data_IF_303398297690
#
_entry.id   IF_303398297690
#
_cell.length_a   1.000
_cell.length_b   1.000
_cell.length_c   1.000
_cell.angle_alpha   90.00
_cell.angle_beta   90.00
_cell.angle_gamma   90.00
#
_symmetry.space_group_name_H-M   'P 1'
#
loop_
_entity.id
_entity.type
_entity.pdbx_description
1 polymer ?
#
# COMPACT_ATOMS: atom_id res chain seq x y z
N UNK A 1 18.10 -74.32 -36.34
CA UNK A 1 18.45 -73.10 -36.14
C UNK A 1 17.06 -72.04 -36.44
N UNK A 2 16.75 -71.56 -34.94
CA UNK A 2 15.61 -70.31 -35.30
C UNK A 2 16.14 -69.24 -35.02
N UNK A 3 15.73 -68.72 -36.59
CA UNK A 3 16.25 -67.48 -36.89
C UNK A 3 14.73 -66.08 -36.01
N UNK A 4 15.85 -65.52 -35.76
CA UNK A 4 15.03 -64.02 -35.09
C UNK A 4 15.51 -63.22 -35.81
N UNK A 5 14.05 -62.89 -36.16
CA UNK A 5 13.77 -61.81 -36.90
C UNK A 5 12.55 -61.54 -37.02
N UNK A 6 11.53 -60.99 -37.08
CA UNK A 6 11.87 -59.19 -36.92
C UNK A 6 11.16 -57.92 -35.72
N UNK A 7 11.49 -57.62 -35.38
CA UNK A 7 10.53 -56.36 -34.64
C UNK A 7 9.94 -55.95 -35.90
N UNK A 8 8.34 -55.72 -36.09
CA UNK A 8 7.66 -55.90 -36.85
C UNK A 8 7.54 -54.12 -37.21
N UNK A 9 7.50 -53.66 -38.49
CA UNK A 9 7.46 -52.48 -39.20
C UNK A 9 6.24 -51.75 -37.91
N UNK A 10 5.32 -52.57 -37.77
CA UNK A 10 4.06 -52.01 -37.08
C UNK A 10 4.64 -51.66 -35.38
N UNK A 11 5.37 -52.26 -35.07
CA UNK A 11 6.30 -51.91 -33.73
C UNK A 11 7.12 -49.80 -33.68
N UNK A 12 7.49 -49.79 -34.99
CA UNK A 12 8.54 -49.04 -35.43
C UNK A 12 7.67 -47.78 -35.39
N UNK A 13 6.23 -48.06 -36.16
CA UNK A 13 5.47 -46.73 -36.03
C UNK A 13 5.00 -46.93 -35.20
N UNK A 14 4.46 -47.60 -33.78
CA UNK A 14 3.92 -47.17 -32.40
C UNK A 14 5.23 -46.46 -31.60
N UNK A 15 6.28 -46.66 -31.70
CA UNK A 15 7.25 -46.21 -31.27
C UNK A 15 7.65 -44.37 -31.71
N UNK A 16 7.40 -44.40 -33.29
CA UNK A 16 7.69 -42.75 -34.20
C UNK A 16 5.99 -42.22 -33.70
N UNK A 17 5.32 -42.78 -33.04
CA UNK A 17 3.61 -41.96 -32.59
C UNK A 17 3.52 -41.63 -31.27
N UNK A 18 4.08 -42.57 -30.08
CA UNK A 18 4.28 -42.48 -28.83
C UNK A 18 5.98 -40.71 -28.96
N UNK A 19 6.54 -40.86 -29.59
CA UNK A 19 7.68 -39.99 -29.57
C UNK A 19 6.99 -38.99 -30.19
N UNK A 20 6.11 -38.44 -31.03
CA UNK A 20 5.97 -37.66 -31.67
C UNK A 20 4.57 -36.66 -30.80
N UNK A 21 3.81 -37.77 -29.92
CA UNK A 21 2.86 -37.17 -28.96
C UNK A 21 4.06 -36.93 -27.74
N UNK A 22 4.98 -37.26 -27.58
CA UNK A 22 6.16 -36.96 -26.27
C UNK A 22 6.42 -35.32 -26.68
N UNK A 23 7.45 -35.17 -28.30
CA UNK A 23 7.42 -34.14 -28.21
C UNK A 23 6.69 -33.21 -28.29
N UNK A 24 5.02 -32.90 -29.11
CA UNK A 24 4.23 -32.20 -28.97
C UNK A 24 3.66 -31.74 -27.21
N UNK A 25 3.74 -32.79 -26.48
CA UNK A 25 3.82 -32.32 -24.92
C UNK A 25 4.69 -31.39 -24.59
N UNK A 26 6.35 -32.03 -24.72
CA UNK A 26 7.37 -31.39 -24.03
C UNK A 26 7.59 -30.01 -24.59
N UNK A 27 7.67 -29.53 -26.15
CA UNK A 27 7.34 -28.41 -26.60
C UNK A 27 6.57 -27.42 -25.62
N UNK A 28 5.48 -27.78 -25.77
CA UNK A 28 3.91 -26.99 -25.04
C UNK A 28 4.55 -26.61 -23.72
N UNK A 29 5.31 -27.66 -23.03
CA UNK A 29 5.62 -27.24 -21.66
C UNK A 29 7.16 -26.10 -21.44
N UNK A 30 7.80 -26.68 -22.58
CA UNK A 30 9.11 -25.99 -22.52
C UNK A 30 8.68 -24.17 -22.98
N UNK A 31 7.74 -23.85 -23.99
CA UNK A 31 7.82 -22.60 -24.44
C UNK A 31 6.86 -22.04 -23.51
N UNK A 32 5.89 -22.48 -22.19
CA UNK A 32 5.49 -22.42 -21.09
C UNK A 32 6.43 -21.49 -19.98
N UNK A 33 7.65 -22.83 -20.02
CA UNK A 33 8.40 -22.12 -19.07
C UNK A 33 9.33 -20.70 -19.30
N UNK A 34 9.91 -21.11 -20.78
CA UNK A 34 10.63 -19.75 -21.23
C UNK A 34 10.02 -18.57 -21.12
N UNK A 35 8.49 -18.45 -21.38
CA UNK A 35 8.03 -17.16 -20.90
C UNK A 35 7.73 -16.56 -19.25
N UNK A 36 7.77 -17.26 -18.90
CA UNK A 36 7.73 -17.23 -17.28
C UNK A 36 9.50 -16.91 -16.46
N UNK A 37 10.49 -17.97 -17.38
CA UNK A 37 11.57 -17.66 -16.73
C UNK A 37 12.03 -16.17 -17.29
N UNK A 38 11.34 -15.59 -18.54
CA UNK A 38 11.73 -13.90 -18.97
C UNK A 38 11.34 -13.29 -18.48
N UNK A 39 9.67 -13.21 -18.08
CA UNK A 39 9.59 -12.34 -17.05
C UNK A 39 10.00 -12.14 -15.67
N UNK A 40 9.90 -13.17 -15.03
CA UNK A 40 11.01 -13.21 -13.83
C UNK A 40 12.43 -12.65 -13.83
N UNK A 41 13.36 -12.29 -15.24
CA UNK A 41 14.56 -12.04 -15.28
C UNK A 41 14.35 -11.01 -15.85
N UNK A 42 13.66 -10.12 -16.66
CA UNK A 42 13.17 -8.94 -16.62
C UNK A 42 13.29 -7.61 -15.11
N UNK A 43 12.44 -8.47 -14.54
CA UNK A 43 11.72 -8.14 -13.24
C UNK A 43 13.20 -8.01 -11.91
N UNK A 44 14.07 -8.98 -12.08
CA UNK A 44 15.43 -8.90 -11.08
C UNK A 44 16.58 -8.06 -12.02
N UNK A 45 16.54 -7.70 -13.11
CA UNK A 45 17.09 -6.62 -13.83
C UNK A 45 16.71 -5.19 -13.79
N UNK A 46 15.40 -4.83 -14.35
CA UNK A 46 14.79 -3.77 -13.50
C UNK A 46 15.39 -3.55 -11.97
N UNK A 47 14.94 -4.46 -11.29
CA UNK A 47 15.57 -3.99 -9.65
C UNK A 47 16.86 -3.84 -9.36
N UNK A 48 17.63 -4.62 -10.16
CA UNK A 48 19.24 -3.98 -10.67
C UNK A 48 19.43 -2.91 -10.93
N UNK A 49 19.06 -2.32 -11.49
CA UNK A 49 19.07 -1.20 -12.77
C UNK A 49 18.61 -0.26 -11.44
N UNK A 50 17.38 -0.34 -10.66
CA UNK A 50 17.14 0.80 -9.69
C UNK A 50 18.25 0.80 -8.27
N UNK A 51 18.75 -0.46 -8.60
CA UNK A 51 19.06 -0.49 -6.93
C UNK A 51 20.36 0.40 -7.12
N UNK A 52 21.36 -0.13 -9.07
CA UNK A 52 22.32 0.45 -9.07
C UNK A 52 22.13 2.20 -9.24
N UNK A 53 21.21 2.61 -9.96
CA UNK A 53 21.08 4.02 -9.32
C UNK A 53 21.22 4.70 -8.23
N UNK A 54 20.49 3.76 -7.07
CA UNK A 54 20.45 4.22 -6.03
C UNK A 54 21.75 4.19 -5.44
N UNK A 55 23.00 3.18 -5.96
CA UNK A 55 24.07 2.84 -5.02
C UNK A 55 25.15 4.68 -5.92
N UNK A 56 24.83 4.50 -6.73
CA UNK A 56 25.92 5.20 -7.63
C UNK A 56 25.27 7.16 -7.26
N UNK A 57 23.90 7.38 -7.04
CA UNK A 57 23.61 8.40 -6.03
C UNK A 57 24.23 8.60 -4.39
N UNK A 58 24.14 7.61 -3.95
CA UNK A 58 24.48 7.20 -2.89
C UNK A 58 25.94 7.30 -2.37
N UNK A 59 26.74 6.89 -3.34
CA UNK A 59 27.86 7.11 -3.64
C UNK A 59 28.59 8.43 -3.99
N UNK A 60 27.61 9.18 -4.64
CA UNK A 60 27.52 11.00 -5.21
C UNK A 60 28.65 10.25 -6.26
N UNK A 61 28.39 9.69 -6.72
CA UNK A 61 29.26 9.68 -8.47
C UNK A 61 28.88 10.18 -9.69
N UNK A 62 30.16 10.91 -9.92
CA UNK A 62 30.55 12.03 -10.56
C UNK A 62 29.63 13.55 -10.05
N UNK A 63 29.30 13.44 -8.48
CA UNK A 63 28.54 15.03 -7.82
C UNK A 63 27.27 14.80 -8.32
N UNK A 64 26.57 14.09 -8.87
CA UNK A 64 25.66 13.99 -9.51
C UNK A 64 24.47 12.66 -8.63
N UNK A 65 23.00 13.15 -9.05
CA UNK A 65 22.00 12.24 -8.62
C UNK A 65 22.08 11.10 -9.92
N UNK A 66 21.50 9.94 -9.72
CA UNK A 66 20.90 8.90 -10.59
C UNK A 66 19.73 8.82 -10.67
N UNK A 67 18.91 8.35 -11.60
CA UNK A 67 17.38 7.85 -11.77
C UNK A 67 17.14 6.85 -13.29
N UNK A 68 16.00 6.15 -12.75
CA UNK A 68 15.53 5.56 -14.12
C UNK A 68 14.16 6.03 -14.46
N UNK A 69 14.31 5.95 -15.66
CA UNK A 69 13.23 6.48 -16.66
C UNK A 69 12.86 5.18 -17.34
N UNK A 70 11.24 5.12 -17.08
CA UNK A 70 10.74 4.13 -17.98
C UNK A 70 9.69 4.71 -19.64
N UNK A 71 10.25 4.00 -20.40
CA UNK A 71 9.90 4.45 -21.49
C UNK A 71 8.51 3.53 -22.31
N UNK A 72 7.36 3.90 -22.23
CA UNK A 72 6.65 2.84 -23.06
C UNK A 72 5.72 3.31 -24.26
N UNK A 73 6.59 4.71 -24.55
CA UNK A 73 6.11 5.14 -25.83
C UNK A 73 6.94 4.50 -27.47
N UNK A 74 7.14 3.84 -27.24
CA UNK A 74 8.14 2.71 -28.17
C UNK A 74 8.30 1.07 -27.93
N UNK A 75 8.22 0.65 -29.02
CA UNK A 75 8.17 -0.67 -28.88
C UNK A 75 9.39 -1.85 -29.49
N UNK A 76 9.73 -2.78 -28.64
CA UNK A 76 10.11 -3.04 -27.24
C UNK A 76 9.78 -1.95 -26.08
N UNK A 77 9.21 -2.01 -25.12
CA UNK A 77 9.30 -1.13 -24.06
C UNK A 77 10.90 -1.09 -23.47
N UNK A 78 10.93 0.11 -22.79
CA UNK A 78 12.41 0.12 -22.53
C UNK A 78 12.92 0.87 -20.82
N UNK A 79 13.70 1.02 -20.74
CA UNK A 79 14.30 1.61 -19.18
C UNK A 79 15.58 1.97 -19.21
N UNK A 80 15.64 3.44 -18.74
CA UNK A 80 16.78 4.22 -18.78
C UNK A 80 17.67 4.66 -17.38
N UNK A 81 18.69 3.79 -17.33
CA UNK A 81 19.49 4.75 -16.44
C UNK A 81 20.11 5.65 -16.85
N UNK A 82 19.94 6.47 -15.76
CA UNK A 82 20.75 8.22 -16.12
C UNK A 82 20.62 9.05 -15.38
N UNK A 83 22.17 9.98 -15.60
CA UNK A 83 22.56 10.83 -14.55
C UNK A 83 21.77 12.33 -14.78
N UNK A 84 21.62 12.91 -13.38
CA UNK A 84 21.04 13.95 -13.33
C UNK A 84 19.52 14.58 -12.22
N UNK A 85 19.29 15.52 -12.01
CA UNK A 85 18.01 15.55 -11.36
C UNK A 85 16.78 15.13 -11.72
N UNK A 86 16.36 14.63 -12.94
CA UNK A 86 15.43 14.20 -13.62
C UNK A 86 16.08 14.19 -15.07
N UNK A 87 14.76 13.21 -15.89
CA UNK A 87 15.44 12.86 -17.15
C UNK A 87 15.30 13.72 -18.23
N UNK A 88 14.38 15.20 -18.08
CA UNK A 88 14.34 15.95 -18.95
C UNK A 88 15.73 16.70 -19.31
N UNK A 89 16.34 16.71 -17.99
CA UNK A 89 17.09 17.78 -17.71
C UNK A 89 19.21 16.23 -17.20
N UNK A 90 18.38 15.57 -17.42
CA UNK A 90 19.73 14.76 -17.87
C UNK A 90 20.76 15.25 -18.59
N UNK A 91 22.00 14.06 -18.04
CA UNK A 91 23.23 14.39 -19.34
C UNK A 91 23.00 12.95 -20.12
N UNK A 92 22.32 12.99 -21.31
CA UNK A 92 22.58 12.38 -22.14
C UNK A 92 23.53 11.33 -22.39
N UNK A 93 25.08 11.90 -21.91
CA UNK A 93 26.05 10.92 -22.24
C UNK A 93 26.39 9.77 -21.39
N UNK A 94 25.71 9.54 -20.58
CA UNK A 94 25.29 8.64 -19.30
C UNK A 94 24.52 7.80 -19.19
N UNK A 95 23.41 7.78 -20.48
CA UNK A 95 22.30 7.09 -20.47
C UNK A 95 22.48 5.81 -21.20
N UNK A 96 22.28 4.55 -19.86
CA UNK A 96 21.91 3.65 -19.99
C UNK A 96 20.57 2.81 -20.38
N UNK A 97 20.11 2.28 -21.64
CA UNK A 97 19.71 1.79 -22.40
C UNK A 97 19.20 0.63 -22.17
N UNK A 98 18.19 -0.08 -21.62
CA UNK A 98 17.42 -1.70 -21.43
C UNK A 98 16.56 -1.52 -22.17
N UNK A 99 16.39 -2.90 -23.02
CA UNK A 99 15.07 -3.06 -23.77
C UNK A 99 14.40 -4.06 -23.57
N UNK A 100 13.37 -3.95 -23.23
CA UNK A 100 12.96 -5.32 -23.08
C UNK A 100 12.58 -6.64 -23.76
N UNK A 101 12.39 -7.70 -23.71
CA UNK A 101 11.99 -8.87 -24.88
C UNK A 101 11.00 -8.49 -25.16
N UNK A 102 10.57 -8.45 -26.45
CA UNK A 102 9.33 -8.49 -27.58
C UNK A 102 8.09 -8.75 -26.69
N UNK A 103 7.89 -9.96 -26.16
CA UNK A 103 6.67 -10.88 -25.51
C UNK A 103 6.47 -10.42 -24.51
N UNK A 104 7.14 -8.99 -23.60
CA UNK A 104 6.81 -8.17 -22.51
C UNK A 104 6.52 -6.90 -22.69
N UNK A 105 5.77 -6.32 -22.38
CA UNK A 105 5.36 -4.73 -21.70
C UNK A 105 5.64 -4.18 -20.34
N UNK A 106 5.65 -3.19 -20.03
CA UNK A 106 5.27 -2.75 -19.09
C UNK A 106 4.35 -1.70 -19.22
N UNK A 107 2.69 -2.30 -18.32
CA UNK A 107 1.35 -1.70 -18.46
C UNK A 107 0.66 -0.95 -17.84
N UNK A 108 1.98 -0.86 -16.34
CA UNK A 108 1.05 0.22 -15.64
C UNK A 108 2.22 0.85 -14.75
N UNK A 109 2.33 2.45 -14.46
CA UNK A 109 3.18 3.03 -14.03
C UNK A 109 2.47 4.05 -12.96
N UNK A 110 2.97 4.05 -11.67
CA UNK A 110 2.14 4.70 -11.08
C UNK A 110 3.58 5.25 -9.67
N UNK A 111 4.03 5.99 -10.50
CA UNK A 111 5.39 6.68 -9.43
C UNK A 111 5.38 7.66 -8.92
N UNK A 112 4.13 7.95 -8.52
CA UNK A 112 3.44 9.91 -7.87
C UNK A 112 3.38 10.42 -9.30
N UNK A 113 2.67 9.71 -10.03
CA UNK A 113 2.34 10.62 -11.88
C UNK A 113 3.40 10.60 -12.35
N UNK A 114 5.04 10.48 -12.23
CA UNK A 114 6.19 10.16 -12.69
C UNK A 114 6.56 9.02 -13.43
N UNK A 115 6.99 9.11 -14.43
CA UNK A 115 7.55 8.21 -15.79
C UNK A 115 8.69 7.52 -14.93
N UNK A 116 9.32 8.16 -14.31
CA UNK A 116 10.94 8.35 -13.58
C UNK A 116 10.86 8.09 -12.05
N UNK A 117 12.23 7.39 -11.62
CA UNK A 117 12.86 7.19 -10.40
C UNK A 117 13.51 8.17 -9.91
N UNK A 118 13.90 9.24 -9.12
CA UNK A 118 15.10 10.06 -9.09
C UNK A 118 15.27 9.48 -7.44
N UNK A 119 16.79 9.05 -7.16
CA UNK A 119 16.92 8.95 -5.77
C UNK A 119 18.09 10.81 -5.22
N UNK A 120 17.59 11.24 -3.88
CA UNK A 120 17.98 11.91 -3.53
C UNK A 120 19.72 11.86 -2.88
N UNK A 121 20.52 12.22 -3.17
CA UNK A 121 21.96 12.02 -3.32
C UNK A 121 22.45 12.14 -1.58
N UNK A 122 22.33 12.61 -0.48
CA UNK A 122 22.26 12.19 0.87
C UNK A 122 21.90 11.13 1.43
N UNK A 123 20.39 11.05 1.54
CA UNK A 123 19.55 9.85 2.05
C UNK A 123 19.26 8.23 1.02
N UNK A 124 19.20 8.63 -0.53
CA UNK A 124 19.06 7.78 -1.08
C UNK A 124 17.63 7.26 -0.84
N UNK A 125 16.40 7.88 -0.36
CA UNK A 125 15.41 8.51 -0.68
C UNK A 125 15.08 8.82 -1.95
N UNK A 126 13.09 8.81 -2.16
CA UNK A 126 12.73 9.13 -3.12
C UNK A 126 11.03 9.76 -3.32
N UNK A 127 10.95 10.61 -3.77
CA UNK A 127 9.71 10.90 -3.93
C UNK A 127 8.57 10.16 -4.71
N UNK A 128 9.60 9.95 -5.82
CA UNK A 128 8.72 8.82 -7.01
C UNK A 128 8.39 7.47 -6.39
N UNK A 129 7.97 7.16 -5.24
CA UNK A 129 7.63 6.06 -4.78
C UNK A 129 5.91 5.47 -5.33
N UNK A 130 5.93 4.46 -5.64
CA UNK A 130 4.74 3.51 -6.35
C UNK A 130 5.37 2.42 -6.68
N UNK A 131 4.68 1.82 -7.98
CA UNK A 131 4.79 0.70 -8.70
C UNK A 131 5.10 0.98 -10.15
N UNK A 132 5.57 -0.09 -10.42
CA UNK A 132 5.96 -0.28 -11.89
C UNK A 132 5.65 -1.97 -12.16
N UNK A 133 4.82 -2.12 -13.05
CA UNK A 133 3.55 -3.44 -13.55
C UNK A 133 4.25 -3.93 -14.84
N UNK A 134 4.97 -5.22 -14.85
CA UNK A 134 5.39 -5.82 -16.30
C UNK A 134 3.85 -7.29 -16.46
N UNK A 135 4.01 -7.27 -17.69
CA UNK A 135 3.13 -8.53 -17.86
C UNK A 135 3.72 -9.27 -19.05
N UNK A 136 2.96 -10.56 -19.23
CA UNK A 136 3.32 -10.94 -21.09
C UNK A 136 2.08 -10.63 -21.76
N UNK A 137 2.55 -9.99 -22.98
CA UNK A 137 1.40 -9.95 -23.97
C UNK A 137 0.75 -10.92 -24.30
N UNK A 138 1.09 -12.15 -24.27
CA UNK A 138 0.06 -13.15 -25.12
C UNK A 138 -0.70 -13.62 -23.86
N UNK A 139 -0.53 -12.94 -22.60
CA UNK A 139 -1.06 -13.57 -21.56
C UNK A 139 -1.16 -12.53 -20.10
N UNK A 140 -2.25 -11.86 -20.14
CA UNK A 140 -2.20 -10.58 -18.88
C UNK A 140 -2.40 -10.77 -17.60
N UNK A 141 -3.19 -12.24 -17.83
CA UNK A 141 -2.77 -12.79 -16.15
C UNK A 141 -1.54 -13.14 -15.62
N UNK A 142 -0.33 -13.08 -16.04
CA UNK A 142 0.88 -13.56 -15.83
C UNK A 142 2.22 -12.33 -16.04
N UNK A 143 1.38 -11.71 -14.52
CA UNK A 143 2.26 -10.19 -14.49
C UNK A 143 2.85 -10.54 -13.08
N UNK A 144 3.56 -9.33 -12.73
CA UNK A 144 4.74 -8.65 -11.63
C UNK A 144 4.64 -7.82 -11.59
N UNK A 145 4.73 -7.11 -10.15
CA UNK A 145 4.94 -5.83 -9.73
C UNK A 145 6.21 -5.39 -9.19
N UNK A 146 6.73 -4.11 -9.63
CA UNK A 146 7.85 -3.69 -8.73
C UNK A 146 7.42 -2.61 -8.34
N UNK A 147 7.85 -2.75 -6.67
CA UNK A 147 7.28 -1.46 -5.47
C UNK A 147 8.78 -0.59 -5.13
N UNK A 148 8.74 0.24 -5.27
CA UNK A 148 9.45 1.22 -4.90
C UNK A 148 9.05 2.29 -3.97
N UNK A 149 10.01 2.23 -2.95
CA UNK A 149 9.66 3.10 -1.62
C UNK A 149 9.86 4.01 -1.24
N UNK A 150 9.30 5.39 -0.86
CA UNK A 150 9.90 6.96 -0.29
C UNK A 150 10.97 6.25 0.09
N UNK A 151 11.32 5.48 0.99
CA UNK A 151 12.45 4.98 1.52
C UNK A 151 13.87 4.61 0.98
N UNK A 152 13.62 4.42 -0.66
CA UNK A 152 14.13 4.01 -1.60
C UNK A 152 14.76 2.42 -1.36
N UNK A 153 13.99 1.89 -0.77
CA UNK A 153 13.83 0.53 -1.16
C UNK A 153 13.02 -0.01 -2.28
N UNK A 154 13.82 -1.01 -2.89
CA UNK A 154 13.07 -1.84 -4.25
C UNK A 154 12.94 -2.88 -4.09
N UNK A 155 11.71 -3.92 -4.11
CA UNK A 155 10.96 -5.03 -3.59
C UNK A 155 10.20 -5.82 -4.45
N UNK A 156 9.74 -6.79 -4.93
CA UNK A 156 8.89 -7.58 -5.76
C UNK A 156 7.56 -7.87 -4.74
N UNK A 157 7.61 -7.36 -3.48
CA UNK A 157 6.71 -7.61 -2.64
C UNK A 157 6.08 -6.49 -2.31
N UNK A 158 4.90 -5.98 -2.12
CA UNK A 158 4.39 -4.92 -1.60
C UNK A 158 4.71 -4.38 -0.29
N UNK A 159 5.23 -3.28 0.53
CA UNK A 159 5.62 -3.27 1.43
C UNK A 159 4.24 -3.66 1.94
N UNK A 160 4.51 -4.89 2.99
CA UNK A 160 3.22 -4.73 4.44
C UNK A 160 3.21 -3.22 4.74
N UNK A 161 2.28 -2.69 3.94
CA UNK A 161 1.43 -1.78 5.29
C UNK A 161 0.60 -3.01 6.18
N UNK A 162 1.32 -2.42 7.26
CA UNK A 162 0.51 -3.14 8.60
C UNK A 162 -1.33 -3.01 7.81
N UNK A 163 -1.32 -4.08 7.42
CA UNK A 163 -2.90 -5.05 6.99
C UNK A 163 -2.84 -4.59 9.12
N UNK A 164 -3.62 -4.34 9.40
CA UNK A 164 -3.75 -4.26 10.73
C UNK A 164 -4.02 -5.96 11.68
N UNK A 165 -2.97 -6.33 11.60
CA UNK A 165 -3.05 -7.66 11.87
C UNK A 165 -1.68 -7.72 12.95
N UNK A 166 -0.84 -6.94 13.18
CA UNK A 166 -1.28 -6.63 14.90
C UNK A 166 -2.54 -6.36 15.48
N UNK A 167 -2.44 -7.19 16.25
CA UNK A 167 -3.63 -6.80 17.60
C UNK A 167 -3.47 -5.29 17.59
N UNK A 168 -3.60 -4.28 17.33
CA UNK A 168 -3.61 -2.86 17.73
C UNK A 168 -4.53 -3.02 18.79
N UNK A 169 -4.24 -2.02 19.89
CA UNK A 169 -4.76 -1.71 20.89
C UNK A 169 -6.22 -1.26 20.67
N UNK A 170 -7.23 -1.69 20.62
CA UNK A 170 -8.12 -1.22 20.15
C UNK A 170 -9.24 -0.58 21.07
N UNK A 171 -8.64 -0.48 22.42
CA UNK A 171 -8.92 0.49 23.46
C UNK A 171 -8.42 2.06 23.34
N UNK A 172 -7.34 2.08 22.30
CA UNK A 172 -7.13 3.49 22.67
C UNK A 172 -7.06 3.74 20.69
N UNK A 173 -6.65 5.35 20.64
CA UNK A 173 -6.99 5.47 19.15
C UNK A 173 -6.83 7.04 18.87
N UNK A 174 -5.45 7.38 18.01
CA UNK A 174 -5.63 8.78 18.05
C UNK A 174 -6.33 9.21 16.52
N UNK A 175 -7.17 10.64 16.26
CA UNK A 175 -7.58 10.85 15.04
C UNK A 175 -6.63 11.83 14.67
N UNK A 176 -6.58 12.47 13.70
CA UNK A 176 -6.27 14.21 13.51
C UNK A 176 -7.42 14.72 12.67
N UNK A 177 -7.60 15.86 13.07
CA UNK A 177 -9.04 16.71 12.53
C UNK A 177 -8.86 17.85 12.21
N UNK A 178 -8.76 18.54 10.68
CA UNK A 178 -8.37 19.22 10.41
C UNK A 178 -8.69 21.03 10.55
N UNK A 179 -10.18 20.64 11.20
CA UNK A 179 -10.97 22.03 11.35
C UNK A 179 -10.75 22.80 12.39
N UNK A 180 -10.83 23.61 12.27
CA UNK A 180 -10.63 24.80 14.03
C UNK A 180 -12.38 24.71 14.96
N UNK A 181 -11.70 23.70 15.69
CA UNK A 181 -13.23 23.53 17.22
C UNK A 181 -13.55 24.69 17.59
N UNK A 182 -14.74 25.65 17.56
CA UNK A 182 -15.10 26.48 18.38
C UNK A 182 -15.47 26.31 19.83
N UNK A 183 -14.22 25.72 20.66
CA UNK A 183 -13.91 25.49 22.05
C UNK A 183 -15.48 26.39 22.48
N UNK A 184 -16.08 27.25 22.59
CA UNK A 184 -16.87 27.87 23.16
C UNK A 184 -17.85 27.55 23.29
N UNK A 185 -18.60 27.26 22.33
CA UNK A 185 -19.58 26.76 21.21
C UNK A 185 -19.89 25.48 21.25
N UNK A 186 -19.19 24.79 20.67
CA UNK A 186 -19.65 23.46 20.42
C UNK A 186 -19.39 22.35 21.67
N UNK A 187 -20.29 21.24 21.07
CA UNK A 187 -20.15 20.34 21.97
C UNK A 187 -19.37 18.56 21.26
N UNK A 188 -19.26 18.00 22.46
CA UNK A 188 -19.25 16.71 21.61
C UNK A 188 -19.91 15.71 22.11
N UNK A 189 -20.86 14.98 20.90
CA UNK A 189 -21.77 14.39 20.97
C UNK A 189 -21.65 13.06 20.86
N UNK A 190 -22.03 12.20 21.92
CA UNK A 190 -21.88 10.81 21.91
C UNK A 190 -23.64 9.97 21.42
N UNK A 191 -23.60 9.70 20.20
CA UNK A 191 -25.16 9.14 20.31
C UNK A 191 -24.65 7.40 20.12
N UNK A 192 -25.56 6.57 20.86
CA UNK A 192 -25.62 5.15 21.26
C UNK A 192 -26.82 4.84 20.11
N UNK A 193 -26.14 4.66 18.56
CA UNK A 193 -27.61 4.23 17.79
C UNK A 193 -28.55 3.16 18.18
N UNK A 194 -27.87 1.90 18.93
CA UNK A 194 -28.95 0.79 19.52
C UNK A 194 -29.97 1.50 20.22
N UNK A 195 -29.37 2.11 21.15
CA UNK A 195 -30.65 2.66 22.14
C UNK A 195 -31.47 3.73 21.71
N UNK A 196 -30.87 4.32 20.85
CA UNK A 196 -31.37 5.70 20.85
C UNK A 196 -30.76 7.14 21.26
N UNK A 197 -30.00 6.79 22.13
CA UNK A 197 -29.37 7.64 23.20
C UNK A 197 -28.15 8.67 22.78
N UNK A 198 -28.49 10.22 23.15
CA UNK A 198 -27.51 10.52 22.92
C UNK A 198 -27.15 11.39 24.24
N UNK A 199 -25.45 11.57 24.22
CA UNK A 199 -25.06 12.91 25.26
C UNK A 199 -24.04 13.73 24.93
N UNK A 200 -24.38 15.03 25.20
CA UNK A 200 -22.82 15.98 24.77
C UNK A 200 -22.18 16.78 26.11
N UNK A 201 -21.17 16.56 25.67
CA UNK A 201 -20.46 17.08 26.24
C UNK A 201 -19.82 18.41 25.76
N UNK A 202 -20.37 19.26 27.12
CA UNK A 202 -19.68 20.70 26.67
C UNK A 202 -18.29 21.06 26.79
N UNK A 203 -17.58 21.45 25.42
CA UNK A 203 -16.30 21.26 25.68
C UNK A 203 -15.81 22.46 26.28
N UNK A 204 -16.57 23.48 26.58
CA UNK A 204 -16.30 24.68 27.41
C UNK A 204 -15.80 24.49 28.76
N UNK A 205 -16.69 23.61 29.30
CA UNK A 205 -16.64 22.64 30.91
C UNK A 205 -15.34 21.57 30.68
N UNK A 206 -15.04 21.15 30.18
CA UNK A 206 -13.76 20.18 29.72
C UNK A 206 -12.91 20.51 29.14
N UNK A 207 -11.89 22.00 29.12
CA UNK A 207 -11.01 22.64 28.70
C UNK A 207 -9.93 22.05 30.16
N UNK A 208 -8.87 21.92 29.55
CA UNK A 208 -7.89 21.43 30.71
C UNK A 208 -6.68 22.08 29.99
N UNK A 209 -5.06 22.96 30.39
CA UNK A 209 -4.31 23.04 30.11
C UNK A 209 -4.44 23.41 28.02
N UNK A 210 -5.40 24.47 27.64
CA UNK A 210 -5.41 24.24 26.62
C UNK A 210 -6.32 23.16 25.69
N UNK A 211 -6.74 22.06 26.35
CA UNK A 211 -6.69 20.94 26.10
C UNK A 211 -8.17 20.45 26.36
N UNK A 212 -8.68 19.93 24.98
CA UNK A 212 -10.07 18.62 25.89
C UNK A 212 -9.39 17.81 26.67
N UNK A 213 -10.61 17.52 27.38
CA UNK A 213 -9.87 16.21 28.74
C UNK A 213 -11.73 16.11 29.32
N UNK A 214 -11.80 14.80 28.72
CA UNK A 214 -13.67 14.55 29.20
C UNK A 214 -13.33 12.98 29.68
N UNK A 215 -13.74 12.29 30.80
CA UNK A 215 -13.52 11.31 30.99
C UNK A 215 -15.10 10.85 32.18
N UNK A 216 -15.91 9.66 31.20
CA UNK A 216 -17.10 9.79 31.90
C UNK A 216 -17.89 8.33 32.02
N UNK A 217 -18.79 7.68 32.63
CA UNK A 217 -19.49 6.86 32.94
C UNK A 217 -21.14 6.66 32.15
N UNK A 218 -21.12 6.37 31.08
CA UNK A 218 -22.91 6.30 30.80
C UNK A 218 -23.92 4.95 30.43
N UNK A 219 -24.45 5.08 31.41
CA UNK A 219 -25.69 4.08 31.29
C UNK A 219 -26.65 3.78 30.02
N UNK A 220 -26.29 2.94 29.11
CA UNK A 220 -27.04 2.62 28.25
C UNK A 220 -27.22 1.15 28.07
N UNK A 221 -28.76 0.95 27.90
CA UNK A 221 -29.40 0.06 28.16
C UNK A 221 -29.38 -1.15 29.17
N UNK A 222 -29.41 -0.33 30.08
CA UNK A 222 -29.22 -1.05 31.92
C UNK A 222 -27.15 -1.37 31.82
N UNK A 223 -26.53 -1.15 30.83
CA UNK A 223 -24.73 -1.57 30.68
C UNK A 223 -24.03 -0.07 30.82
N UNK A 224 -23.28 -0.61 32.05
CA UNK A 224 -22.20 1.56 31.58
C UNK A 224 -21.04 1.06 30.77
N UNK A 225 -21.17 2.06 30.25
CA UNK A 225 -19.97 2.47 29.18
C UNK A 225 -18.81 3.25 29.23
N UNK A 226 -17.48 3.08 29.40
CA UNK A 226 -16.48 4.00 30.37
C UNK A 226 -15.65 4.60 29.21
N UNK A 227 -15.95 5.77 29.05
CA UNK A 227 -15.15 6.52 27.80
C UNK A 227 -14.33 7.12 28.40
N UNK A 228 -13.31 7.79 27.80
CA UNK A 228 -12.14 9.20 28.10
C UNK A 228 -11.51 9.63 26.52
N UNK A 229 -11.98 10.64 26.30
CA UNK A 229 -11.61 11.49 25.54
C UNK A 229 -11.18 12.89 25.77
N UNK A 230 -10.25 12.72 24.72
CA UNK A 230 -8.68 14.12 25.16
C UNK A 230 -7.86 14.22 23.97
N UNK A 231 -7.20 15.75 23.57
CA UNK A 231 -6.45 16.01 23.06
C UNK A 231 -5.26 16.16 23.07
N UNK A 232 -3.96 15.58 22.81
CA UNK A 232 -2.75 16.25 21.98
C UNK A 232 -2.58 17.57 22.18
N UNK A 233 -3.06 17.82 20.81
CA UNK A 233 -3.00 19.49 20.36
C UNK A 233 -4.58 19.75 20.15
N UNK A 234 -4.78 20.79 20.02
CA UNK A 234 -6.07 21.50 20.22
C UNK A 234 -6.40 22.47 19.04
N UNK A 235 -6.63 22.68 17.87
CA UNK A 235 -6.75 23.92 17.23
C UNK A 235 -4.84 24.33 16.91
N UNK A 236 -4.04 23.30 16.61
CA UNK A 236 -3.12 23.80 16.36
C UNK A 236 -2.88 24.24 15.26
N UNK A 237 -2.01 25.83 15.16
CA UNK A 237 -2.42 26.15 13.73
C UNK A 237 -1.34 25.68 12.18
N UNK A 238 -0.83 24.82 12.20
CA UNK A 238 -0.02 23.62 11.22
C UNK A 238 -0.66 22.06 11.26
N UNK A 239 -0.78 21.28 12.55
CA UNK A 239 -1.35 20.04 12.71
C UNK A 239 -2.47 19.72 12.83
N UNK A 240 -3.29 20.96 13.33
CA UNK A 240 -5.02 21.21 13.72
C UNK A 240 -5.15 20.20 14.97
N UNK A 241 -6.08 19.54 15.02
CA UNK A 241 -6.87 18.40 16.42
C UNK A 241 -6.33 17.41 16.17
N UNK A 242 -5.58 17.08 17.64
CA UNK A 242 -5.50 15.29 17.44
C UNK A 242 -6.43 14.90 18.60
N UNK A 243 -7.56 14.17 18.44
CA UNK A 243 -7.92 13.60 19.88
C UNK A 243 -7.35 12.20 19.75
N UNK A 244 -7.70 11.92 20.87
CA UNK A 244 -7.18 10.99 21.48
C UNK A 244 -8.58 9.95 22.62
N UNK A 245 -9.18 8.70 22.15
CA UNK A 245 -10.12 8.09 22.21
C UNK A 245 -9.87 6.86 22.93
N UNK A 246 -10.05 6.94 24.47
CA UNK A 246 -9.78 5.83 25.40
C UNK A 246 -11.31 5.16 25.28
N UNK A 247 -11.51 3.54 24.63
CA UNK A 247 -12.88 2.93 24.98
C UNK A 247 -12.46 1.43 24.80
N UNK A 248 -11.97 1.08 26.31
CA UNK A 248 -12.12 -0.72 26.29
C UNK A 248 -13.21 -1.77 26.17
N UNK A 249 -13.07 -2.25 25.53
CA UNK A 249 -14.39 -3.61 25.00
C UNK A 249 -14.19 -4.24 26.03
N UNK A 250 -13.75 -4.61 27.05
CA UNK A 250 -13.84 -4.83 28.53
C UNK A 250 -15.12 -4.41 29.34
N UNK A 251 -15.34 -2.82 29.39
CA UNK A 251 -16.28 -2.07 29.71
C UNK A 251 -16.88 -1.41 29.41
N UNK A 252 -17.04 -1.59 27.60
CA UNK A 252 -17.56 -0.93 26.60
C UNK A 252 -18.17 -1.72 25.76
N UNK A 253 -19.74 -2.40 25.47
CA UNK A 253 -20.28 -3.26 24.76
C UNK A 253 -21.36 -2.88 23.60
N UNK A 254 -21.89 -1.53 23.52
CA UNK A 254 -22.70 -0.94 22.69
C UNK A 254 -22.44 -0.29 21.58
N UNK A 255 -23.02 0.14 20.57
CA UNK A 255 -22.29 0.70 19.82
C UNK A 255 -22.28 2.48 19.62
N UNK A 256 -21.64 3.13 19.14
CA UNK A 256 -20.98 4.45 19.68
C UNK A 256 -20.82 5.08 18.55
N UNK A 257 -21.45 6.41 17.90
CA UNK A 257 -20.88 7.28 17.07
C UNK A 257 -20.61 8.57 17.74
N UNK A 258 -19.14 9.05 17.67
CA UNK A 258 -18.52 10.24 17.91
C UNK A 258 -18.70 11.45 17.24
N UNK A 259 -19.61 12.64 17.01
CA UNK A 259 -19.98 13.53 15.85
C UNK A 259 -19.12 15.16 17.44
N UNK A 260 -18.79 16.03 16.35
CA UNK A 260 -18.28 17.53 17.35
C UNK A 260 -19.99 18.32 16.55
N UNK A 261 -21.09 19.09 17.27
CA UNK A 261 -21.93 19.60 16.53
C UNK A 261 -21.81 20.91 16.07
N UNK A 262 -20.99 21.46 16.05
CA UNK A 262 -20.12 21.64 14.42
C UNK A 262 -19.88 21.18 13.39
N UNK A 263 -19.64 19.60 13.24
CA UNK A 263 -19.75 18.90 12.12
C UNK A 263 -20.59 17.81 12.14
N UNK A 264 -21.17 18.10 11.08
CA UNK A 264 -22.89 17.34 10.46
C UNK A 264 -22.48 16.02 10.41
N UNK A 265 -20.76 15.09 10.19
CA UNK A 265 -20.41 14.41 9.98
C UNK A 265 -19.79 13.64 11.47
N UNK A 266 -19.47 12.67 11.28
CA UNK A 266 -18.87 11.59 12.37
C UNK A 266 -17.58 11.37 12.33
N UNK A 267 -16.76 11.95 13.37
CA UNK A 267 -15.57 11.91 13.69
C UNK A 267 -15.11 10.59 13.65
N UNK A 268 -15.97 9.52 14.20
CA UNK A 268 -15.51 7.91 14.58
C UNK A 268 -17.11 7.63 14.87
N UNK A 269 -16.98 5.74 14.13
CA UNK A 269 -17.80 5.17 14.55
C UNK A 269 -17.59 3.75 14.83
N UNK A 270 -18.07 3.24 15.96
CA UNK A 270 -17.80 2.08 16.57
C UNK A 270 -18.85 0.97 17.01
N UNK A 271 -18.94 -0.20 15.82
CA UNK A 271 -19.74 -0.92 16.00
C UNK A 271 -19.75 -1.72 17.17
N UNK A 272 -21.20 -2.49 17.69
CA UNK A 272 -21.54 -2.74 18.67
C UNK A 272 -21.02 -4.52 18.59
N UNK A 273 -20.58 -5.20 19.71
CA UNK A 273 -19.96 -6.68 19.22
C UNK A 273 -19.24 -7.21 20.68
N UNK A 274 -19.10 -8.39 20.75
CA UNK A 274 -18.04 -8.97 21.33
C UNK A 274 -16.93 -9.46 20.47
N UNK A 275 -15.52 -9.27 20.28
CA UNK A 275 -14.49 -10.17 19.75
C UNK A 275 -15.35 -10.91 18.38
N UNK A 276 -15.14 -11.24 17.42
CA UNK A 276 -13.91 -10.47 16.55
C UNK A 276 -14.80 -9.46 15.98
N UNK A 277 -16.25 -9.09 16.15
CA UNK A 277 -16.89 -8.48 14.97
C UNK A 277 -17.28 -7.30 15.42
N UNK A 278 -16.72 -7.10 16.60
CA UNK A 278 -17.15 -5.62 16.94
C UNK A 278 -16.29 -5.20 16.97
N UNK A 279 -16.06 -3.73 16.35
CA UNK A 279 -14.75 -2.98 15.85
C UNK A 279 -14.95 -1.73 15.73
N UNK A 280 -13.80 -0.56 15.46
CA UNK A 280 -14.42 0.51 14.44
C UNK A 280 -14.62 0.17 13.12
N UNK A 281 -15.24 0.71 12.95
CA UNK A 281 -15.88 0.66 11.33
C UNK A 281 -15.82 0.87 10.42
N UNK A 282 -16.05 2.72 10.74
CA UNK A 282 -15.94 4.06 9.72
C UNK A 282 -15.49 5.34 10.35
N UNK A 283 -15.30 6.24 9.61
CA UNK A 283 -15.25 7.77 9.98
C UNK A 283 -15.87 8.30 8.95
N UNK A 284 -17.18 9.30 8.40
CA UNK A 284 -17.07 10.14 7.63
C UNK A 284 -17.12 11.68 7.56
N UNK A 285 -16.28 12.28 8.31
CA UNK A 285 -15.84 13.76 8.22
C UNK A 285 -14.81 13.61 7.91
N UNK A 286 -14.91 14.92 6.34
CA UNK A 286 -13.38 15.32 5.40
C UNK A 286 -12.71 15.63 6.19
N UNK A 287 -13.08 16.28 7.56
CA UNK A 287 -12.06 16.48 8.48
C UNK A 287 -11.21 15.70 9.11
N UNK A 288 -11.56 14.42 9.27
CA UNK A 288 -11.13 13.18 9.65
C UNK A 288 -9.39 12.71 8.65
N UNK A 289 -8.41 12.95 9.08
CA UNK A 289 -6.93 12.17 9.12
C UNK A 289 -6.28 11.27 9.97
N UNK A 290 -5.49 10.57 9.25
CA UNK A 290 -4.35 10.08 10.11
C UNK A 290 -4.86 8.99 11.50
N UNK A 291 -6.13 8.43 10.98
CA UNK A 291 -6.33 7.45 11.88
C UNK A 291 -5.54 6.23 12.46
N UNK A 292 -5.03 5.92 13.72
CA UNK A 292 -3.93 5.56 14.38
C UNK A 292 -4.36 4.80 15.60
N UNK A 293 -4.43 3.75 15.50
CA UNK A 293 -4.39 2.51 16.76
C UNK A 293 -3.14 2.63 17.51
N UNK A 294 -2.78 2.37 18.60
CA UNK A 294 -2.00 2.40 19.68
C UNK A 294 -1.46 0.89 20.21
#
# INVERSE_FOLDING_TARGET
>A
MKNKSGTTFIELLVIISVLTILIAISGQVFVFFQKESGLNSAVEEIIGVLRLSQNKTLASEEADQYGVYFNTSIEPHEYILFKGPDFISRDISYDNIYTLPQNLELYDIDLAGSDEVVFDRLTGLTDQSGEVSLRLKSDSTKNKTIYVYSSGQVSLTPSSIPINSRIADSRHVHIDYTRDIDTAGETIDLFFPAAGLAYQIIIADNLRDGQIYWEGRIEVNGEFQNLKIHTHRLNDSGAGTQFSIHRDRMNNNEALTIKLSGDGSSIIEYSAGWYPAGGLTTYLSVYVNNLTWQ
#
